data_IF_836597493059
#
_entry.id   IF_836597493059
#
_cell.length_a   1.000
_cell.length_b   1.000
_cell.length_c   1.000
_cell.angle_alpha   90.00
_cell.angle_beta   90.00
_cell.angle_gamma   90.00
#
_symmetry.space_group_name_H-M   'P 1'
#
loop_
_entity.id
_entity.type
_entity.pdbx_description
1 polymer ?
#
# COMPACT_ATOMS: atom_id res chain seq x y z
N UNK A 1 30.02 -23.83 -9.14
CA UNK A 1 28.79 -23.81 -9.21
C UNK A 1 27.78 -22.87 -8.53
N UNK A 2 27.36 -21.59 -8.50
CA UNK A 2 26.98 -20.13 -7.49
C UNK A 2 25.10 -20.40 -8.00
N UNK A 3 24.42 -20.93 -6.83
CA UNK A 3 22.91 -21.27 -6.97
C UNK A 3 22.59 -20.18 -6.52
N UNK A 4 22.07 -19.18 -7.20
CA UNK A 4 21.21 -17.95 -6.79
C UNK A 4 19.88 -18.11 -6.75
N UNK A 5 19.32 -18.21 -5.41
CA UNK A 5 18.08 -18.46 -5.01
C UNK A 5 16.96 -17.23 -5.97
N UNK A 6 16.41 -17.49 -7.24
CA UNK A 6 15.29 -16.43 -7.71
C UNK A 6 14.66 -16.85 -6.70
N UNK A 7 13.75 -16.14 -5.84
CA UNK A 7 12.58 -15.92 -4.66
C UNK A 7 11.31 -15.53 -5.64
N UNK A 8 10.81 -16.88 -6.10
CA UNK A 8 9.54 -16.41 -7.40
C UNK A 8 8.88 -15.60 -6.17
N UNK A 9 8.31 -14.10 -6.42
CA UNK A 9 7.61 -13.27 -6.21
C UNK A 9 6.69 -14.18 -7.99
N UNK A 10 5.21 -14.14 -7.84
CA UNK A 10 4.31 -14.23 -8.97
C UNK A 10 4.60 -13.09 -9.09
N UNK A 11 4.49 -12.21 -10.19
CA UNK A 11 4.40 -11.18 -10.93
C UNK A 11 3.06 -11.11 -11.20
N UNK A 12 1.83 -10.52 -10.08
CA UNK A 12 0.78 -11.25 -10.13
C UNK A 12 -0.07 -10.09 -11.49
N UNK A 13 -0.56 -11.17 -12.50
CA UNK A 13 -1.24 -10.18 -13.36
C UNK A 13 -1.89 -8.80 -12.99
N UNK A 14 -2.02 -7.43 -13.42
CA UNK A 14 -2.86 -6.12 -13.33
C UNK A 14 -4.40 -6.93 -12.74
N UNK A 15 -4.35 -7.02 -11.91
CA UNK A 15 -5.66 -7.19 -11.50
C UNK A 15 -6.42 -5.54 -11.09
N UNK A 16 -7.39 -5.32 -11.51
CA UNK A 16 -8.31 -4.34 -11.29
C UNK A 16 -8.05 -3.73 -9.60
N UNK A 17 -7.71 -4.98 -8.36
CA UNK A 17 -7.89 -4.57 -7.29
C UNK A 17 -6.58 -4.08 -6.77
N UNK A 18 -6.47 -2.98 -5.84
CA UNK A 18 -5.68 -2.54 -5.23
C UNK A 18 -4.57 -3.43 -4.46
N UNK A 19 -3.68 -3.09 -4.95
CA UNK A 19 -2.47 -3.81 -4.14
C UNK A 19 -1.72 -3.20 -3.06
N UNK A 20 -1.96 -2.11 -2.26
CA UNK A 20 -1.66 -1.43 -1.16
C UNK A 20 -2.74 -0.30 -0.38
N UNK A 21 -2.29 -0.41 0.81
CA UNK A 21 -3.21 0.56 1.50
C UNK A 21 -2.46 1.85 1.74
N UNK A 22 -2.68 3.40 1.85
CA UNK A 22 -2.19 4.46 2.11
C UNK A 22 -2.87 5.09 3.30
N UNK A 23 -1.75 4.97 4.08
CA UNK A 23 -1.93 5.30 5.92
C UNK A 23 -1.05 6.95 5.63
N UNK A 24 -1.78 7.65 6.85
CA UNK A 24 -1.13 9.13 7.06
C UNK A 24 -0.87 8.72 8.94
N UNK A 25 0.30 9.11 8.90
CA UNK A 25 0.49 8.90 11.34
C UNK A 25 -0.10 10.31 11.11
N UNK A 26 -1.01 10.18 12.11
CA UNK A 26 -1.37 10.94 13.06
C UNK A 26 -1.50 11.34 14.67
N UNK A 27 -1.06 12.54 14.71
CA UNK A 27 -0.57 12.71 16.34
C UNK A 27 0.58 12.64 16.56
N UNK A 28 1.03 12.71 17.71
CA UNK A 28 2.78 12.83 18.40
C UNK A 28 2.97 12.08 19.11
N UNK A 29 3.89 11.76 19.36
CA UNK A 29 4.12 11.25 20.69
C UNK A 29 4.42 9.50 20.69
N UNK A 30 3.62 9.14 21.87
CA UNK A 30 3.66 7.96 21.89
C UNK A 30 1.73 7.69 21.47
N UNK A 31 1.32 8.58 21.21
CA UNK A 31 -0.05 8.58 21.47
C UNK A 31 -0.04 8.54 19.27
N UNK A 32 0.69 8.32 18.60
CA UNK A 32 0.76 8.62 17.69
C UNK A 32 0.15 7.20 16.79
N UNK A 33 -0.98 7.39 15.77
CA UNK A 33 -1.97 6.22 15.29
C UNK A 33 -1.55 6.38 13.54
N UNK A 34 -2.20 5.42 12.79
CA UNK A 34 -2.16 5.31 11.41
C UNK A 34 -3.73 5.04 11.06
N UNK A 35 -4.16 6.47 10.07
CA UNK A 35 -5.09 6.97 9.66
C UNK A 35 -5.13 6.18 8.36
N UNK A 36 -5.95 5.58 7.69
CA UNK A 36 -6.60 4.95 6.44
C UNK A 36 -7.00 6.50 5.55
N UNK A 37 -6.07 6.55 4.41
CA UNK A 37 -6.17 7.25 3.60
C UNK A 37 -6.73 7.31 2.42
N UNK A 38 -6.55 5.73 1.71
CA UNK A 38 -7.10 5.48 0.80
C UNK A 38 -5.74 4.01 0.09
N UNK A 39 -6.21 3.95 -0.79
CA UNK A 39 -5.89 2.90 -1.75
C UNK A 39 -4.81 3.37 -2.94
N UNK A 40 -4.25 2.01 -3.51
CA UNK A 40 -2.82 2.79 -4.62
C UNK A 40 -2.70 1.01 -5.48
N UNK A 41 -2.70 1.08 -6.67
CA UNK A 41 -2.07 -0.01 -7.71
C UNK A 41 -0.41 0.74 -7.66
N UNK A 42 0.00 -0.67 -8.27
CA UNK A 42 1.11 -0.30 -9.42
C UNK A 42 1.21 -0.97 -10.14
N UNK A 43 0.93 0.23 -11.26
CA UNK A 43 1.45 -0.07 -13.29
C UNK A 43 2.76 -1.13 -13.43
N UNK A 44 2.41 -1.62 -14.51
CA UNK A 44 3.57 -1.89 -15.48
C UNK A 44 4.69 -1.17 -15.54
N UNK A 45 4.84 0.23 -15.78
CA UNK A 45 5.36 1.08 -16.03
C UNK A 45 7.05 1.53 -14.51
N UNK A 46 6.02 0.38 -13.15
CA UNK A 46 6.68 0.76 -11.91
C UNK A 46 5.97 2.33 -11.33
N UNK A 47 5.10 3.18 -11.79
CA UNK A 47 4.79 3.88 -11.32
C UNK A 47 3.24 3.53 -10.20
N UNK A 48 2.92 4.53 -9.52
CA UNK A 48 2.07 4.03 -8.56
C UNK A 48 0.85 4.74 -8.65
N UNK A 49 -0.16 4.75 -9.20
CA UNK A 49 -1.63 5.65 -8.40
C UNK A 49 -2.37 5.29 -7.10
N UNK A 50 -2.61 6.22 -6.85
CA UNK A 50 -3.20 6.80 -5.58
C UNK A 50 -4.56 7.11 -5.50
N UNK A 51 -5.46 6.15 -4.83
CA UNK A 51 -6.66 7.06 -4.77
C UNK A 51 -6.86 6.90 -3.36
N UNK A 52 -7.49 8.50 -3.02
CA UNK A 52 -7.46 8.85 -1.80
C UNK A 52 -9.38 8.58 -1.49
N UNK A 53 -9.56 8.72 -0.35
CA UNK A 53 -10.99 8.42 0.10
C UNK A 53 -11.35 10.07 0.49
N UNK A 54 -12.13 10.91 -0.01
CA UNK A 54 -12.40 12.03 0.49
C UNK A 54 -11.55 12.87 0.23
N UNK A 55 -11.94 14.30 0.17
CA UNK A 55 -10.75 15.94 0.37
C UNK A 55 -9.38 14.97 1.67
N UNK A 56 -8.14 15.01 1.87
CA UNK A 56 -7.15 14.88 2.52
C UNK A 56 -6.03 16.08 2.54
N UNK A 57 -6.21 16.23 3.85
CA UNK A 57 -4.86 17.67 4.05
C UNK A 57 -3.62 16.69 4.29
N UNK A 58 -2.50 16.34 3.55
CA UNK A 58 -1.36 15.89 3.88
C UNK A 58 -0.32 17.12 4.35
N UNK A 59 0.10 17.13 5.74
CA UNK A 59 0.59 17.49 6.27
C UNK A 59 2.05 17.49 6.60
N UNK A 60 2.60 15.82 6.56
CA UNK A 60 3.70 15.22 6.64
C UNK A 60 3.98 13.79 6.25
N UNK A 61 3.34 13.72 4.88
CA UNK A 61 3.41 12.25 3.81
C UNK A 61 2.54 11.18 4.43
N UNK A 62 2.67 10.34 3.80
CA UNK A 62 1.73 8.92 4.31
C UNK A 62 2.57 7.87 3.50
N UNK A 63 1.86 6.47 3.98
CA UNK A 63 2.89 5.47 4.14
C UNK A 63 1.97 4.23 3.06
N UNK A 64 2.61 3.99 2.35
CA UNK A 64 1.93 2.43 1.89
C UNK A 64 2.30 1.32 2.28
N UNK A 65 1.06 0.40 2.12
CA UNK A 65 1.34 -0.99 3.19
C UNK A 65 0.62 -1.73 1.93
N UNK A 66 1.44 -3.09 1.77
CA UNK A 66 1.06 -4.19 0.87
C UNK A 66 -0.47 -4.61 1.40
N UNK A 67 -1.40 -5.00 1.14
CA UNK A 67 -2.47 -5.74 0.98
C UNK A 67 -1.76 -7.04 1.15
N UNK A 68 -1.67 -8.00 2.54
CA UNK A 68 -1.77 -9.44 2.94
C UNK A 68 -2.56 -10.07 2.44
N UNK A 69 -3.08 -11.21 2.12
CA UNK A 69 -4.39 -12.17 1.37
C UNK A 69 -5.03 -12.13 2.40
N UNK A 70 -4.73 -11.98 3.98
CA UNK A 70 -5.47 -11.80 4.93
C UNK A 70 -6.31 -10.37 5.48
N UNK A 71 -5.84 -9.82 4.81
CA UNK A 71 -6.34 -7.70 4.82
C UNK A 71 -7.64 -7.85 3.91
N UNK A 72 -8.03 -8.51 3.27
CA UNK A 72 -9.64 -8.77 2.22
C UNK A 72 -10.58 -8.88 3.20
N UNK A 73 -11.05 -9.17 4.40
CA UNK A 73 -11.53 -10.32 4.88
C UNK A 73 -12.38 -9.67 5.94
N UNK A 74 -12.42 -8.26 6.02
CA UNK A 74 -12.88 -7.15 6.93
C UNK A 74 -13.83 -6.44 6.08
N UNK A 75 -15.46 -6.67 5.87
CA UNK A 75 -16.31 -6.04 5.35
C UNK A 75 -17.55 -6.24 6.01
#
# INVERSE_FOLDING_TARGET
>A
MNENTATNQPVEKATNKPAMIAKQRVGRGKNATYERLGVAWLNDDGSIYIKVHGTQVITGGFVLYPIGENDQAEN
#
